data_IF_473537569486
#
_entry.id   IF_473537569486
#
_cell.length_a   1.000
_cell.length_b   1.000
_cell.length_c   1.000
_cell.angle_alpha   90.00
_cell.angle_beta   90.00
_cell.angle_gamma   90.00
#
_symmetry.space_group_name_H-M   'P 1'
#
loop_
_entity.id
_entity.type
_entity.pdbx_description
1 polymer ?
#
# COMPACT_ATOMS: atom_id res chain seq x y z
N UNK A 1 -28.83 -6.22 -32.41
CA UNK A 1 -29.96 -5.62 -31.26
C UNK A 1 -30.09 -3.94 -31.60
N UNK A 2 -31.59 -2.88 -31.60
CA UNK A 2 -31.28 -1.73 -31.33
C UNK A 2 -30.88 -0.86 -30.63
N UNK A 3 -30.31 -0.43 -30.19
CA UNK A 3 -29.40 0.67 -29.27
C UNK A 3 -30.16 1.46 -28.39
N UNK A 4 -30.87 1.62 -27.34
CA UNK A 4 -31.58 2.30 -26.52
C UNK A 4 -31.08 3.78 -26.38
N UNK A 5 -31.95 5.14 -26.28
CA UNK A 5 -31.47 6.22 -26.87
C UNK A 5 -31.08 6.96 -25.13
N UNK A 6 -29.93 6.90 -24.37
CA UNK A 6 -29.62 7.49 -23.05
C UNK A 6 -27.83 7.99 -23.06
N UNK A 7 -27.77 8.62 -22.36
CA UNK A 7 -26.37 9.03 -22.40
C UNK A 7 -25.91 9.10 -20.82
N UNK A 8 -24.69 8.99 -20.62
CA UNK A 8 -24.11 8.80 -19.21
C UNK A 8 -22.93 8.54 -19.27
N UNK A 9 -21.71 9.27 -18.75
CA UNK A 9 -20.81 8.71 -18.22
C UNK A 9 -20.76 7.52 -17.36
N UNK A 10 -19.67 6.95 -17.33
CA UNK A 10 -18.92 6.18 -16.54
C UNK A 10 -17.67 6.09 -16.23
N UNK A 11 -17.42 5.88 -14.40
CA UNK A 11 -16.50 5.99 -14.35
C UNK A 11 -16.12 5.02 -13.30
N UNK A 12 -14.84 4.41 -12.64
CA UNK A 12 -14.56 3.69 -11.97
C UNK A 12 -13.93 4.83 -10.47
N UNK A 13 -14.58 4.41 -9.47
CA UNK A 13 -14.22 5.16 -8.02
C UNK A 13 -12.96 4.03 -7.46
N UNK A 14 -12.56 4.17 -6.05
CA UNK A 14 -12.21 2.52 -5.27
C UNK A 14 -13.26 1.50 -4.71
N UNK A 15 -12.88 0.62 -5.63
CA UNK A 15 -13.70 -0.53 -5.70
C UNK A 15 -15.24 -0.46 -5.78
N UNK A 16 -15.30 0.44 -6.99
CA UNK A 16 -17.01 0.88 -7.13
C UNK A 16 -16.78 1.30 -8.82
N UNK A 17 -18.09 1.35 -9.40
CA UNK A 17 -18.24 1.98 -10.69
C UNK A 17 -19.41 2.60 -10.42
N UNK A 18 -19.42 4.06 -11.09
CA UNK A 18 -20.36 4.92 -11.32
C UNK A 18 -21.16 5.00 -12.44
N UNK A 19 -22.31 5.19 -13.40
CA UNK A 19 -22.97 5.51 -14.11
C UNK A 19 -23.83 6.94 -13.78
N UNK A 20 -23.51 7.79 -14.45
CA UNK A 20 -24.24 9.39 -14.24
C UNK A 20 -24.84 9.74 -14.94
N UNK A 21 -25.95 9.64 -15.82
CA UNK A 21 -26.83 10.82 -16.15
C UNK A 21 -26.67 12.03 -15.80
N UNK A 22 -27.07 13.02 -16.83
CA UNK A 22 -26.94 14.08 -16.70
C UNK A 22 -28.57 14.67 -16.23
N UNK A 23 -28.65 15.22 -14.78
CA UNK A 23 -29.79 14.95 -14.49
C UNK A 23 -30.63 16.12 -15.17
N UNK A 24 -32.36 16.44 -15.59
CA UNK A 24 -32.93 17.22 -16.73
C UNK A 24 -33.36 18.39 -15.16
N UNK A 25 -32.33 18.59 -14.39
CA UNK A 25 -32.84 19.80 -13.56
C UNK A 25 -33.79 19.18 -12.30
N UNK A 26 -34.38 19.91 -11.78
CA UNK A 26 -35.13 20.01 -10.82
C UNK A 26 -36.84 19.79 -11.42
N UNK A 27 -37.35 18.59 -11.60
CA UNK A 27 -38.78 18.08 -12.22
C UNK A 27 -39.70 18.35 -11.30
N UNK A 28 -40.99 18.71 -11.64
CA UNK A 28 -42.09 18.04 -10.71
C UNK A 28 -42.12 16.46 -10.23
N UNK A 29 -42.63 16.16 -9.07
CA UNK A 29 -42.09 14.91 -8.48
C UNK A 29 -42.67 13.52 -9.19
N UNK A 30 -43.80 13.49 -9.66
CA UNK A 30 -44.14 12.99 -10.95
C UNK A 30 -43.33 12.68 -11.55
N UNK A 31 -42.80 14.04 -12.22
CA UNK A 31 -41.88 13.18 -13.37
C UNK A 31 -40.42 12.73 -13.00
N UNK A 32 -40.23 13.18 -12.09
CA UNK A 32 -38.61 12.71 -11.35
C UNK A 32 -38.62 10.71 -10.92
N UNK A 33 -40.21 11.33 -10.03
CA UNK A 33 -40.48 9.54 -10.05
C UNK A 33 -40.46 8.33 -11.68
N UNK A 34 -41.84 8.95 -12.15
CA UNK A 34 -41.43 8.27 -13.82
C UNK A 34 -40.31 8.29 -14.29
N UNK A 35 -39.35 9.23 -14.38
CA UNK A 35 -37.68 8.88 -14.74
C UNK A 35 -37.58 8.27 -13.98
N UNK A 36 -37.56 8.00 -12.92
CA UNK A 36 -36.24 7.16 -11.80
C UNK A 36 -36.71 5.91 -11.75
N UNK A 37 -38.04 5.72 -12.14
CA UNK A 37 -38.62 4.13 -12.48
C UNK A 37 -38.09 3.44 -14.00
N UNK A 38 -38.18 4.53 -15.14
CA UNK A 38 -37.75 3.89 -16.52
C UNK A 38 -35.93 3.84 -16.28
N UNK A 39 -35.35 4.94 -15.66
CA UNK A 39 -34.19 4.47 -15.32
C UNK A 39 -33.45 3.30 -14.77
N UNK A 40 -34.51 2.74 -13.61
CA UNK A 40 -34.45 1.47 -12.83
C UNK A 40 -34.56 0.31 -14.02
N UNK A 41 -35.80 0.45 -14.44
CA UNK A 41 -36.13 -0.78 -15.38
C UNK A 41 -35.51 -1.14 -16.43
N UNK A 42 -34.56 -0.03 -17.18
CA UNK A 42 -34.27 -0.05 -18.53
C UNK A 42 -32.34 0.02 -17.89
N UNK A 43 -31.70 0.49 -16.76
CA UNK A 43 -30.44 0.28 -16.36
C UNK A 43 -29.91 -0.71 -15.31
N UNK A 44 -30.72 -0.49 -14.38
CA UNK A 44 -30.59 -1.07 -13.06
C UNK A 44 -30.58 -2.49 -13.08
N UNK A 45 -31.91 -2.52 -14.00
CA UNK A 45 -32.06 -4.29 -14.00
C UNK A 45 -31.40 -4.80 -15.14
N UNK A 46 -30.63 -4.32 -16.05
CA UNK A 46 -29.85 -4.49 -16.52
C UNK A 46 -28.39 -5.14 -16.23
N UNK A 47 -28.21 -3.97 -15.23
CA UNK A 47 -26.53 -3.95 -14.30
C UNK A 47 -26.87 -5.43 -13.48
N UNK A 48 -28.10 -5.72 -12.87
CA UNK A 48 -28.85 -6.91 -11.97
C UNK A 48 -28.28 -8.04 -12.95
N UNK A 49 -28.78 -8.01 -14.36
CA UNK A 49 -28.56 -9.55 -14.99
C UNK A 49 -27.35 -9.49 -15.06
N UNK A 50 -26.39 -8.79 -15.74
CA UNK A 50 -25.22 -9.00 -16.05
C UNK A 50 -24.33 -9.18 -15.30
N UNK A 51 -24.45 -8.75 -13.53
CA UNK A 51 -24.20 -9.07 -12.26
C UNK A 51 -24.52 -11.20 -12.24
N UNK A 52 -25.80 -11.14 -12.48
CA UNK A 52 -26.32 -12.54 -12.43
C UNK A 52 -25.30 -13.65 -13.00
N UNK A 53 -25.38 -13.17 -14.24
CA UNK A 53 -24.11 -13.50 -15.34
C UNK A 53 -23.13 -14.10 -15.08
N UNK A 54 -22.32 -13.29 -14.21
CA UNK A 54 -21.24 -13.56 -13.81
C UNK A 54 -20.99 -14.21 -12.37
N UNK A 55 -21.97 -14.24 -12.29
CA UNK A 55 -22.58 -15.53 -10.60
C UNK A 55 -22.35 -14.31 -9.63
N UNK A 56 -22.90 -13.22 -9.86
CA UNK A 56 -23.28 -12.61 -8.30
C UNK A 56 -24.67 -13.16 -8.07
N UNK A 57 -25.18 -13.07 -6.96
CA UNK A 57 -26.46 -13.41 -6.40
C UNK A 57 -26.55 -11.79 -5.64
N UNK A 58 -27.67 -11.22 -6.22
CA UNK A 58 -28.28 -9.39 -6.04
C UNK A 58 -29.84 -9.65 -5.45
N UNK A 59 -29.86 -9.28 -4.53
CA UNK A 59 -31.03 -9.46 -3.09
C UNK A 59 -31.57 -7.88 -3.14
N UNK A 60 -32.87 -7.47 -3.33
CA UNK A 60 -33.15 -6.26 -2.06
C UNK A 60 -33.33 -6.40 -0.60
N UNK A 61 -32.72 -5.48 -0.43
CA UNK A 61 -32.36 -5.35 1.11
C UNK A 61 -33.60 -5.60 1.87
N UNK A 62 -33.69 -6.17 3.56
CA UNK A 62 -34.89 -6.36 3.72
C UNK A 62 -35.58 -5.25 4.45
N UNK A 63 -36.55 -5.08 4.16
CA UNK A 63 -37.99 -4.16 5.05
C UNK A 63 -37.34 -4.33 6.86
N UNK A 64 -36.57 -3.16 7.27
CA UNK A 64 -36.71 -2.87 8.78
C UNK A 64 -38.23 -3.41 9.56
N UNK A 65 -38.63 -3.29 10.74
CA UNK A 65 -39.81 -3.53 11.10
C UNK A 65 -40.47 -2.34 11.54
N UNK A 66 -39.60 -1.42 11.73
CA UNK A 66 -40.15 0.28 11.96
C UNK A 66 -40.24 0.81 10.77
N UNK A 67 -39.81 0.65 9.14
CA UNK A 67 -39.97 0.95 8.19
C UNK A 67 -41.45 0.73 7.80
N UNK A 68 -41.51 -0.64 8.38
CA UNK A 68 -42.59 -1.23 7.76
C UNK A 68 -43.80 -0.67 8.87
N UNK A 69 -43.89 -0.54 9.92
CA UNK A 69 -44.76 0.25 10.53
C UNK A 69 -45.31 1.90 10.27
N UNK A 70 -43.99 2.55 10.22
CA UNK A 70 -44.22 3.79 9.95
C UNK A 70 -44.24 4.41 8.51
N UNK A 71 -43.64 4.15 7.56
CA UNK A 71 -43.08 4.73 6.34
C UNK A 71 -43.31 3.32 5.10
N UNK A 72 -43.91 2.55 5.39
CA UNK A 72 -44.23 1.46 4.35
C UNK A 72 -43.59 1.67 2.81
N UNK A 73 -44.32 2.92 2.40
CA UNK A 73 -44.64 3.06 0.92
C UNK A 73 -43.51 3.58 0.66
N UNK A 74 -42.71 4.76 1.26
CA UNK A 74 -41.45 5.54 0.83
C UNK A 74 -40.49 4.57 1.04
N UNK A 75 -40.26 3.36 2.38
CA UNK A 75 -39.32 2.24 2.61
C UNK A 75 -38.97 1.36 1.69
N UNK A 76 -40.32 1.13 1.12
CA UNK A 76 -40.49 0.00 -0.24
C UNK A 76 -40.29 0.44 -1.47
N UNK A 77 -40.25 1.92 -1.84
CA UNK A 77 -40.02 2.57 -2.83
C UNK A 77 -37.91 2.59 -2.97
N UNK A 78 -37.47 3.26 -2.13
CA UNK A 78 -36.24 3.18 -1.64
C UNK A 78 -35.61 2.08 -1.86
N UNK A 79 -36.33 0.61 -1.17
CA UNK A 79 -35.27 -0.41 -1.52
C UNK A 79 -35.72 -1.01 -2.93
N UNK A 80 -36.41 -0.75 -3.76
CA UNK A 80 -36.29 -1.04 -4.91
C UNK A 80 -35.49 -0.77 -5.84
N UNK A 81 -34.69 0.11 -5.35
CA UNK A 81 -33.73 1.24 -6.06
C UNK A 81 -32.09 0.67 -5.43
N UNK A 82 -32.31 -0.35 -4.70
CA UNK A 82 -30.69 -0.99 -3.60
C UNK A 82 -30.94 -2.60 -3.94
N UNK A 83 -29.60 -3.03 -4.51
CA UNK A 83 -29.26 -4.54 -4.27
C UNK A 83 -28.12 -4.60 -3.60
N UNK A 84 -28.37 -5.55 -2.38
CA UNK A 84 -27.37 -6.28 -1.84
C UNK A 84 -26.52 -7.09 -2.51
N UNK A 85 -25.65 -7.29 -2.62
CA UNK A 85 -24.96 -8.59 -3.75
C UNK A 85 -24.20 -9.22 -2.92
N UNK A 86 -23.71 -9.82 -3.51
CA UNK A 86 -22.49 -11.20 -3.06
C UNK A 86 -21.96 -12.17 -3.88
N UNK A 87 -20.76 -12.22 -3.81
CA UNK A 87 -19.97 -13.48 -4.55
C UNK A 87 -18.93 -13.91 -4.05
N UNK A 88 -18.84 -15.03 -3.38
CA UNK A 88 -18.23 -15.40 -2.18
C UNK A 88 -17.97 -14.31 -1.34
N UNK A 89 -16.55 -14.46 -0.89
CA UNK A 89 -16.35 -13.36 0.48
C UNK A 89 -16.09 -11.53 -0.67
N UNK A 90 -16.18 -11.76 -1.67
CA UNK A 90 -16.80 -10.14 -2.11
C UNK A 90 -18.35 -9.58 -2.27
N UNK A 91 -18.38 -9.01 -1.54
CA UNK A 91 -19.75 -8.62 -1.25
C UNK A 91 -20.13 -6.52 -1.79
N UNK A 92 -21.04 -6.18 -2.22
CA UNK A 92 -21.11 -4.99 -2.45
C UNK A 92 -22.59 -4.48 -2.45
N UNK A 93 -22.52 -3.59 -2.41
CA UNK A 93 -23.82 -2.61 -2.44
C UNK A 93 -24.30 -1.95 -3.73
N UNK A 94 -25.54 -1.94 -4.49
CA UNK A 94 -25.97 -1.19 -6.18
C UNK A 94 -26.97 -0.36 -5.59
N UNK A 95 -27.20 0.53 -5.87
CA UNK A 95 -28.12 1.54 -5.49
C UNK A 95 -27.80 3.11 -6.80
N UNK A 96 -29.06 3.09 -7.12
CA UNK A 96 -29.50 4.04 -7.71
C UNK A 96 -30.35 4.95 -6.81
N UNK A 97 -29.52 6.18 -6.87
CA UNK A 97 -29.96 7.54 -6.15
C UNK A 97 -30.07 8.57 -7.67
N UNK A 98 -31.04 9.23 -7.92
CA UNK A 98 -31.31 9.88 -8.94
C UNK A 98 -30.89 9.93 -9.91
N UNK A 99 -30.40 10.18 -11.18
CA UNK A 99 -29.85 10.02 -11.77
C UNK A 99 -28.21 9.20 -11.94
N UNK A 100 -28.00 8.75 -10.91
CA UNK A 100 -26.77 7.82 -10.66
C UNK A 100 -26.80 6.77 -10.02
N UNK A 101 -26.58 5.76 -10.75
CA UNK A 101 -26.56 4.15 -9.85
C UNK A 101 -24.91 4.03 -9.88
N UNK A 102 -24.24 3.73 -8.87
CA UNK A 102 -23.35 3.09 -8.19
C UNK A 102 -23.52 1.54 -7.56
N UNK A 103 -22.60 1.11 -7.99
CA UNK A 103 -22.22 -0.56 -7.68
C UNK A 103 -20.49 -0.34 -7.01
N UNK A 104 -20.50 -0.65 -5.52
CA UNK A 104 -19.81 -0.49 -4.54
C UNK A 104 -19.16 -1.40 -4.14
N UNK A 105 -18.16 -2.25 -4.39
CA UNK A 105 -17.72 -3.55 -3.95
C UNK A 105 -17.03 -3.74 -2.67
N UNK A 106 -16.87 -4.47 -1.77
CA UNK A 106 -16.22 -4.74 -0.60
C UNK A 106 -16.08 -6.18 -0.23
N UNK A 107 -15.28 -5.99 0.90
CA UNK A 107 -14.89 -7.64 1.58
C UNK A 107 -14.13 -7.28 2.91
N UNK A 108 -14.63 -8.51 3.46
CA UNK A 108 -13.95 -8.73 5.28
C UNK A 108 -13.65 -9.82 5.32
N UNK A 109 -12.62 -10.03 4.78
CA UNK A 109 -11.07 -11.06 4.37
C UNK A 109 -9.78 -10.50 5.24
N UNK A 110 -9.77 -9.31 4.61
CA UNK A 110 -8.86 -8.35 5.18
C UNK A 110 -9.10 -6.41 5.23
N UNK A 111 -9.60 -6.57 6.18
CA UNK A 111 -10.21 -4.80 6.49
C UNK A 111 -9.64 -4.98 8.27
N UNK A 112 -8.01 -4.14 8.00
CA UNK A 112 -7.54 -4.34 8.91
C UNK A 112 -8.29 -2.98 10.31
N UNK A 113 -8.56 -2.04 9.10
CA UNK A 113 -9.22 -0.09 9.72
C UNK A 113 -10.43 -0.30 10.68
N UNK A 114 -11.14 -1.43 9.89
CA UNK A 114 -12.91 -1.48 10.14
C UNK A 114 -13.31 -2.54 9.62
N UNK A 115 -12.68 -3.78 10.37
CA UNK A 115 -13.54 -4.64 10.53
C UNK A 115 -15.05 -5.23 10.69
N UNK A 116 -15.11 -4.01 11.28
CA UNK A 116 -16.95 -4.04 11.27
C UNK A 116 -17.85 -3.76 10.45
N UNK A 117 -18.83 -4.27 10.07
CA UNK A 117 -20.08 -4.19 9.14
C UNK A 117 -19.38 -5.12 7.52
N UNK A 118 -18.86 -5.92 8.23
CA UNK A 118 -17.86 -6.86 7.01
C UNK A 118 -16.81 -6.27 5.98
N UNK A 119 -16.08 -5.47 6.72
CA UNK A 119 -15.20 -4.49 5.89
C UNK A 119 -15.92 -3.03 4.85
N UNK A 120 -17.26 -3.32 5.19
CA UNK A 120 -18.08 -2.23 4.30
C UNK A 120 -17.80 -0.72 4.13
N UNK A 121 -17.37 0.00 5.38
CA UNK A 121 -16.67 0.86 5.40
C UNK A 121 -14.99 1.17 5.40
N UNK A 122 -14.61 -0.06 5.45
CA UNK A 122 -13.02 -0.11 4.59
C UNK A 122 -12.31 1.19 3.86
N UNK A 123 -11.51 2.13 4.22
CA UNK A 123 -11.23 3.12 3.13
C UNK A 123 -10.21 2.43 2.21
N UNK A 124 -9.55 2.86 0.94
CA UNK A 124 -8.91 1.92 0.34
C UNK A 124 -9.10 0.94 -0.09
N UNK A 125 -10.60 0.58 -0.29
CA UNK A 125 -10.98 -1.41 -0.36
C UNK A 125 -10.46 -1.93 -0.95
N UNK A 126 -9.86 -1.10 -2.31
CA UNK A 126 -8.96 -2.06 -3.56
C UNK A 126 -7.71 -2.66 -2.83
N UNK A 127 -6.95 -1.22 -2.29
CA UNK A 127 -5.84 -1.61 -1.68
C UNK A 127 -5.51 -2.95 -0.27
N UNK A 128 -6.25 -3.02 0.07
CA UNK A 128 -6.50 -4.22 0.56
C UNK A 128 -7.52 -5.31 0.69
N UNK A 129 -7.88 -5.24 -0.82
CA UNK A 129 -8.35 -6.68 -1.26
C UNK A 129 -7.57 -7.34 -1.47
N UNK A 130 -7.76 -8.84 -1.25
CA UNK A 130 -6.84 -9.79 -1.80
C UNK A 130 -6.66 -9.95 -3.21
N UNK A 131 -5.46 -10.29 -3.66
CA UNK A 131 -5.41 -10.40 -5.67
C UNK A 131 -6.77 -10.55 -6.15
N UNK A 132 -6.51 -12.01 -6.03
CA UNK A 132 -7.67 -12.40 -7.01
C UNK A 132 -9.53 -11.96 -6.60
N UNK A 133 -9.81 -11.44 -5.92
CA UNK A 133 -10.85 -10.85 -5.13
C UNK A 133 -10.60 -9.50 -6.21
N UNK A 134 -9.50 -8.83 -5.83
CA UNK A 134 -9.09 -7.56 -6.77
C UNK A 134 -9.82 -7.88 -8.47
N UNK A 135 -9.37 -8.47 -8.79
CA UNK A 135 -9.18 -9.19 -9.81
C UNK A 135 -10.76 -9.73 -10.39
N UNK A 136 -11.19 -10.13 -9.44
CA UNK A 136 -12.60 -10.34 -9.70
C UNK A 136 -13.45 -9.00 -9.84
N UNK A 137 -12.72 -8.11 -8.72
CA UNK A 137 -13.99 -6.87 -8.88
C UNK A 137 -13.85 -5.80 -10.18
N UNK A 138 -12.27 -5.94 -10.36
CA UNK A 138 -11.79 -5.54 -12.03
C UNK A 138 -12.38 -5.52 -12.79
N UNK A 139 -12.36 -7.15 -13.33
CA UNK A 139 -13.53 -7.87 -14.24
C UNK A 139 -14.72 -7.46 -14.09
N UNK A 140 -15.51 -7.62 -13.12
CA UNK A 140 -17.08 -7.15 -12.94
C UNK A 140 -17.12 -5.61 -13.44
N UNK A 141 -16.17 -4.86 -12.79
CA UNK A 141 -16.99 -3.51 -13.42
C UNK A 141 -16.54 -3.28 -14.14
N UNK A 142 -15.50 -3.69 -15.13
CA UNK A 142 -15.00 -3.81 -16.58
C UNK A 142 -16.19 -4.76 -17.37
N UNK A 143 -17.06 -5.50 -17.02
CA UNK A 143 -18.22 -6.42 -18.02
C UNK A 143 -19.43 -5.80 -17.72
N UNK A 144 -19.56 -4.43 -16.65
CA UNK A 144 -20.77 -4.20 -16.33
C UNK A 144 -20.59 -2.58 -17.88
N UNK A 145 -19.72 -1.92 -17.92
CA UNK A 145 -18.76 -1.11 -18.34
C UNK A 145 -19.28 -1.51 -19.85
N UNK A 146 -18.70 -2.33 -20.44
CA UNK A 146 -18.44 -2.48 -21.51
C UNK A 146 -19.55 -3.02 -22.16
N UNK A 147 -20.33 -3.68 -20.93
CA UNK A 147 -22.18 -4.15 -21.83
C UNK A 147 -23.23 -2.69 -22.00
N UNK A 148 -22.69 -2.05 -20.65
CA UNK A 148 -23.90 -0.51 -21.06
C UNK A 148 -23.19 0.16 -22.31
N UNK A 149 -22.02 0.21 -22.68
CA UNK A 149 -21.50 1.14 -23.62
C UNK A 149 -22.00 0.51 -24.77
N UNK A 150 -22.04 -0.94 -25.02
CA UNK A 150 -22.61 -1.52 -26.03
C UNK A 150 -24.11 -1.37 -26.58
N UNK A 151 -24.91 -1.28 -25.32
CA UNK A 151 -26.71 -1.56 -25.14
C UNK A 151 -27.14 0.18 -25.49
N UNK A 152 -26.33 0.65 -25.12
CA UNK A 152 -26.77 2.55 -24.79
C UNK A 152 -26.09 3.19 -25.74
N UNK A 153 -26.56 4.16 -26.94
CA UNK A 153 -25.44 4.75 -27.78
C UNK A 153 -24.77 5.99 -27.67
N UNK A 154 -25.64 6.77 -26.48
CA UNK A 154 -24.90 7.69 -25.89
C UNK A 154 -23.45 7.25 -24.14
N UNK A 155 -23.99 6.15 -23.70
CA UNK A 155 -23.25 5.89 -23.02
C UNK A 155 -21.42 5.49 -23.14
N UNK A 156 -20.57 6.45 -22.58
CA UNK A 156 -19.03 6.12 -22.69
C UNK A 156 -18.43 5.94 -21.77
N UNK A 157 -17.09 5.62 -21.13
CA UNK A 157 -16.37 5.59 -20.33
C UNK A 157 -15.75 6.79 -20.43
N UNK A 158 -15.76 7.88 -19.46
CA UNK A 158 -15.19 8.87 -19.51
C UNK A 158 -13.43 9.11 -18.72
N UNK A 159 -12.71 9.00 -19.70
CA UNK A 159 -11.17 8.62 -19.92
C UNK A 159 -10.68 10.18 -19.25
N UNK A 160 -11.03 10.82 -19.48
CA UNK A 160 -10.47 12.04 -19.09
C UNK A 160 -10.70 12.52 -17.43
N UNK A 161 -12.08 12.10 -16.98
CA UNK A 161 -12.03 12.38 -15.56
C UNK A 161 -10.98 11.14 -14.93
N UNK A 162 -10.96 9.57 -15.26
CA UNK A 162 -10.16 8.69 -14.88
C UNK A 162 -8.43 9.43 -14.73
N UNK A 163 -8.11 9.76 -15.70
CA UNK A 163 -6.78 10.15 -16.32
C UNK A 163 -6.37 11.51 -15.03
N UNK A 164 -7.66 12.48 -14.72
CA UNK A 164 -7.56 13.65 -13.47
C UNK A 164 -7.35 12.79 -12.49
N UNK A 165 -8.27 12.04 -12.40
CA UNK A 165 -8.61 11.48 -10.42
C UNK A 165 -8.01 9.99 -10.30
N UNK A 166 -8.08 9.00 -11.33
CA UNK A 166 -6.91 7.85 -10.79
C UNK A 166 -6.11 8.13 -11.50
N UNK A 167 -4.75 7.64 -10.29
CA UNK A 167 -3.52 7.73 -10.76
C UNK A 167 -2.85 6.47 -10.41
N UNK A 168 -3.90 5.68 -10.33
CA UNK A 168 -3.88 4.08 -9.75
C UNK A 168 -2.68 3.66 -10.52
N UNK A 169 -1.73 2.35 -10.03
CA UNK A 169 -1.01 1.64 -10.95
C UNK A 169 -1.12 0.06 -10.81
N UNK A 170 -1.61 -0.22 -11.95
CA UNK A 170 -2.42 -1.94 -12.10
C UNK A 170 -2.61 -2.38 -13.11
N UNK A 171 -3.73 -3.62 -12.97
CA UNK A 171 -3.87 -3.91 -14.17
C UNK A 171 -5.11 -3.37 -14.79
N UNK A 172 -5.10 -2.80 -16.24
CA UNK A 172 -5.80 -1.85 -16.79
C UNK A 172 -5.89 -0.65 -16.49
N UNK A 173 -5.14 -0.41 -15.60
CA UNK A 173 -4.91 1.31 -15.24
C UNK A 173 -3.46 1.44 -15.93
N UNK A 174 -3.10 2.64 -14.85
CA UNK A 174 -1.29 2.67 -15.44
C UNK A 174 -0.45 1.50 -14.75
N UNK A 175 0.84 1.28 -15.69
CA UNK A 175 1.78 0.54 -15.48
C UNK A 175 2.39 1.26 -14.57
N UNK A 176 3.97 0.97 -13.53
CA UNK A 176 4.86 1.20 -13.14
C UNK A 176 5.76 2.34 -13.67
N UNK A 177 5.59 2.06 -15.06
CA UNK A 177 6.49 2.97 -15.89
C UNK A 177 5.51 4.12 -16.68
N UNK A 178 4.07 4.00 -16.80
CA UNK A 178 3.67 5.07 -17.08
C UNK A 178 3.25 6.03 -16.32
N UNK A 179 3.48 5.53 -14.61
CA UNK A 179 3.20 6.35 -13.54
C UNK A 179 4.62 7.06 -13.47
N UNK A 180 5.24 6.55 -13.64
CA UNK A 180 6.85 7.62 -13.92
C UNK A 180 6.65 8.55 -14.49
N UNK A 181 6.81 7.72 -16.11
CA UNK A 181 6.66 8.69 -16.95
C UNK A 181 5.86 10.21 -16.70
N UNK A 182 4.16 9.49 -16.30
CA UNK A 182 3.08 10.57 -15.96
C UNK A 182 3.76 11.86 -14.84
N UNK A 183 4.70 11.40 -13.83
CA UNK A 183 5.05 12.18 -13.05
C UNK A 183 6.63 13.03 -13.37
N UNK A 184 7.08 12.39 -14.85
CA UNK A 184 8.11 13.07 -15.33
C UNK A 184 7.56 14.57 -16.17
N UNK A 185 6.67 14.14 -16.89
CA UNK A 185 5.33 14.84 -17.51
C UNK A 185 5.03 16.09 -16.76
N UNK A 186 4.51 15.89 -15.70
CA UNK A 186 3.71 16.51 -14.69
C UNK A 186 4.42 17.17 -13.76
N UNK A 187 5.84 16.61 -13.00
CA UNK A 187 6.56 17.61 -12.42
C UNK A 187 7.70 18.91 -12.97
N UNK A 188 7.51 19.66 -12.53
CA UNK A 188 8.12 21.00 -12.41
C UNK A 188 10.13 20.55 -12.25
N UNK A 189 10.37 19.33 -11.66
CA UNK A 189 11.73 18.97 -11.59
C UNK A 189 12.04 18.63 -12.81
N UNK A 190 11.40 17.55 -13.96
CA UNK A 190 11.70 17.13 -14.84
C UNK A 190 10.85 17.86 -15.92
N UNK A 191 10.03 18.68 -15.91
CA UNK A 191 9.65 18.95 -16.96
C UNK A 191 10.44 19.57 -18.12
N UNK A 192 11.01 18.95 -19.78
CA UNK A 192 11.92 19.78 -20.23
C UNK A 192 13.32 19.34 -19.82
N UNK A 193 13.64 18.65 -19.24
CA UNK A 193 14.96 18.45 -18.69
C UNK A 193 15.75 17.04 -19.55
N UNK A 194 17.15 17.53 -20.39
CA UNK A 194 17.69 16.92 -21.17
C UNK A 194 18.87 15.96 -20.05
N UNK A 195 18.44 14.59 -19.82
CA UNK A 195 18.79 13.81 -18.76
C UNK A 195 20.59 13.83 -18.61
N UNK A 196 20.77 13.65 -20.42
CA UNK A 196 22.50 13.69 -19.89
C UNK A 196 22.43 14.68 -19.73
N UNK A 197 22.58 16.11 -20.20
CA UNK A 197 22.90 17.56 -19.34
C UNK A 197 22.58 17.14 -17.85
N UNK A 198 21.50 16.55 -17.10
CA UNK A 198 20.93 16.58 -15.85
C UNK A 198 22.04 15.96 -15.42
N UNK A 199 22.67 14.75 -15.68
CA UNK A 199 23.52 13.19 -15.31
C UNK A 199 25.00 14.24 -15.16
N UNK A 200 25.20 15.17 -15.85
CA UNK A 200 26.82 15.70 -16.02
C UNK A 200 26.87 16.91 -14.81
N UNK A 201 25.99 17.47 -14.41
CA UNK A 201 26.20 17.92 -13.25
C UNK A 201 27.06 17.16 -12.04
N UNK A 202 28.27 18.26 -11.55
CA UNK A 202 29.17 17.84 -10.58
C UNK A 202 28.56 17.71 -9.33
N UNK A 203 27.49 18.33 -9.11
CA UNK A 203 26.49 17.99 -7.79
C UNK A 203 25.98 16.69 -7.91
N UNK A 204 25.78 15.81 -8.85
CA UNK A 204 24.83 14.81 -8.89
C UNK A 204 25.87 13.39 -8.97
N UNK A 205 27.45 12.99 -8.75
CA UNK A 205 28.15 12.27 -8.35
C UNK A 205 27.65 11.71 -7.28
N UNK A 206 27.26 12.31 -6.02
CA UNK A 206 26.75 11.81 -4.62
C UNK A 206 25.27 10.81 -4.95
N UNK A 207 24.40 11.79 -5.59
CA UNK A 207 23.33 11.36 -6.18
C UNK A 207 23.19 9.76 -7.18
N UNK A 208 23.85 9.84 -7.29
CA UNK A 208 24.04 8.47 -8.59
C UNK A 208 25.37 7.26 -7.78
N UNK A 209 25.87 7.66 -6.76
CA UNK A 209 26.42 6.94 -6.44
C UNK A 209 25.95 5.72 -5.85
N UNK A 210 25.68 4.51 -6.39
CA UNK A 210 25.31 3.11 -5.00
C UNK A 210 25.71 2.52 -4.03
N UNK A 211 25.39 1.90 -3.43
CA UNK A 211 25.55 1.20 -2.06
C UNK A 211 26.89 -0.13 -2.49
N UNK A 212 26.92 -0.57 -3.89
CA UNK A 212 28.55 -1.25 -4.07
C UNK A 212 29.68 -0.13 -4.89
N UNK A 213 29.22 1.27 -4.64
CA UNK A 213 30.28 2.29 -4.92
C UNK A 213 30.47 2.67 -6.19
N UNK A 214 29.69 2.33 -7.11
CA UNK A 214 29.19 2.00 -9.13
C UNK A 214 28.21 3.59 -9.10
N UNK A 215 28.48 3.70 -10.32
CA UNK A 215 27.63 4.84 -10.74
C UNK A 215 26.28 4.05 -11.19
N UNK A 216 24.85 5.10 -10.71
CA UNK A 216 24.12 4.40 -11.11
C UNK A 216 23.29 5.27 -12.70
N UNK A 217 23.06 4.43 -13.90
CA UNK A 217 22.32 4.84 -15.01
C UNK A 217 20.78 4.74 -14.86
N UNK A 218 20.46 5.57 -15.47
CA UNK A 218 18.74 5.94 -15.63
C UNK A 218 18.38 5.03 -16.45
N UNK A 219 17.41 4.07 -16.19
CA UNK A 219 16.76 3.05 -16.83
C UNK A 219 17.54 1.29 -16.73
N UNK A 220 18.60 1.16 -15.65
CA UNK A 220 19.08 0.03 -15.42
C UNK A 220 18.37 -1.25 -14.41
N UNK A 221 19.61 -2.20 -14.23
CA UNK A 221 18.81 -3.12 -13.76
C UNK A 221 19.52 -2.51 -12.32
N UNK A 222 19.19 -2.68 -11.24
CA UNK A 222 19.33 -3.04 -9.91
C UNK A 222 19.27 -3.77 -9.11
N UNK A 223 19.58 -4.11 -8.06
CA UNK A 223 19.18 -5.19 -6.80
C UNK A 223 18.95 -4.06 -6.01
N UNK A 224 18.23 -4.29 -4.85
CA UNK A 224 18.11 -3.71 -3.47
C UNK A 224 17.12 -5.21 -2.24
N UNK A 225 17.17 -4.56 -1.37
CA UNK A 225 16.62 -5.32 0.18
C UNK A 225 15.26 -5.01 0.22
N UNK A 226 14.18 -5.40 0.52
CA UNK A 226 13.32 -5.23 0.95
C UNK A 226 13.16 -4.43 2.27
N UNK A 227 12.10 -4.22 3.02
CA UNK A 227 11.99 -4.17 4.53
C UNK A 227 12.48 -5.12 4.87
N UNK A 228 12.05 -6.47 4.97
CA UNK A 228 12.15 -7.54 5.52
C UNK A 228 13.85 -7.97 5.55
N UNK A 229 14.71 -7.70 4.48
CA UNK A 229 16.11 -8.02 3.75
C UNK A 229 16.10 -8.63 2.81
N UNK A 230 15.10 -8.92 1.72
CA UNK A 230 15.08 -9.83 0.80
C UNK A 230 15.51 -8.88 -0.48
N UNK A 231 16.50 -9.90 -1.13
CA UNK A 231 16.90 -9.03 -2.34
C UNK A 231 15.48 -9.12 -3.18
N UNK A 232 15.29 -8.20 -3.69
CA UNK A 232 14.28 -7.44 -5.07
C UNK A 232 15.47 -7.26 -5.93
N UNK A 233 14.80 -7.14 -7.33
CA UNK A 233 15.29 -6.59 -8.76
C UNK A 233 14.28 -5.64 -9.30
N UNK A 234 14.26 -4.73 -9.88
CA UNK A 234 13.85 -3.61 -10.43
C UNK A 234 14.80 -3.20 -11.31
N UNK A 235 14.00 -2.32 -12.45
CA UNK A 235 14.79 -1.04 -13.27
C UNK A 235 14.62 0.29 -12.75
N UNK A 236 16.03 0.98 -12.52
CA UNK A 236 15.91 2.05 -11.58
C UNK A 236 15.73 3.09 -12.62
N UNK A 237 15.16 4.54 -11.77
CA UNK A 237 14.50 5.45 -13.08
C UNK A 237 15.06 6.99 -11.89
N UNK A 238 15.82 7.55 -12.23
CA UNK A 238 16.31 8.71 -11.74
C UNK A 238 14.65 9.82 -10.79
N UNK A 239 14.95 9.91 -9.78
CA UNK A 239 13.71 10.50 -8.88
C UNK A 239 14.36 12.68 -8.84
N UNK A 240 14.67 12.51 -7.58
CA UNK A 240 14.58 13.75 -6.87
C UNK A 240 16.07 13.65 -5.80
N UNK A 241 17.15 14.04 -6.16
CA UNK A 241 18.26 13.95 -4.72
C UNK A 241 18.69 12.70 -5.39
N UNK A 242 19.27 12.02 -4.15
CA UNK A 242 19.41 10.65 -3.89
C UNK A 242 18.72 9.13 -4.05
N UNK A 243 17.61 9.13 -4.30
CA UNK A 243 16.10 9.13 -4.40
C UNK A 243 15.80 8.41 -6.47
N UNK A 244 15.34 7.29 -6.03
CA UNK A 244 15.30 6.41 -7.49
C UNK A 244 14.07 6.13 -7.20
N UNK A 245 13.43 6.12 -8.51
CA UNK A 245 12.17 5.25 -8.68
C UNK A 245 12.54 3.71 -9.53
N UNK A 246 12.33 2.35 -8.95
CA UNK A 246 13.10 1.14 -8.92
C UNK A 246 11.25 0.36 -9.00
N UNK A 247 11.27 0.35 -10.89
CA UNK A 247 10.38 -0.52 -10.92
C UNK A 247 10.45 -2.28 -11.21
N UNK A 248 9.68 -2.87 -10.11
CA UNK A 248 9.84 -4.06 -9.61
C UNK A 248 8.76 -5.20 -10.60
N UNK A 249 8.12 -4.76 -11.05
CA UNK A 249 6.89 -5.41 -12.19
C UNK A 249 6.17 -4.47 -12.85
N UNK A 250 5.37 -4.67 -14.20
CA UNK A 250 4.47 -4.21 -14.35
C UNK A 250 3.65 -3.18 -13.83
N UNK A 251 3.32 -3.20 -12.43
CA UNK A 251 2.69 -2.73 -11.75
C UNK A 251 2.46 -2.45 -10.22
N UNK A 252 4.04 -2.56 -10.27
CA UNK A 252 4.26 -3.09 -8.92
C UNK A 252 5.93 -1.66 -8.63
N UNK A 253 6.00 -0.52 -8.10
CA UNK A 253 7.94 0.41 -8.12
C UNK A 253 7.52 0.61 -6.76
N UNK A 254 8.68 1.07 -6.42
CA UNK A 254 9.30 1.79 -5.14
C UNK A 254 10.19 3.03 -5.63
N UNK A 255 10.18 3.45 -4.08
CA UNK A 255 11.54 4.58 -4.43
C UNK A 255 12.23 4.58 -3.06
N UNK A 256 13.63 4.12 -3.92
CA UNK A 256 14.60 3.67 -2.95
C UNK A 256 15.69 4.67 -2.96
N UNK A 257 16.54 5.01 -1.89
CA UNK A 257 17.96 5.16 -1.86
C UNK A 257 18.88 5.08 -2.61
N UNK A 258 19.91 5.92 -3.30
CA UNK A 258 21.31 5.14 -4.14
C UNK A 258 21.48 4.46 -3.34
N UNK A 259 21.96 4.81 -1.96
CA UNK A 259 22.73 3.92 -1.02
C UNK A 259 22.25 2.69 -0.67
N UNK A 260 21.04 2.60 -1.25
CA UNK A 260 20.36 1.12 -1.34
C UNK A 260 20.17 0.40 -2.08
N UNK A 261 20.50 0.98 -3.48
CA UNK A 261 20.53 0.33 -4.68
C UNK A 261 21.91 -0.08 -4.81
N UNK A 262 22.27 -1.94 -5.41
CA UNK A 262 23.04 -2.30 -6.19
C UNK A 262 23.49 -2.40 -7.48
N UNK A 263 24.72 -2.25 -8.11
CA UNK A 263 24.40 -2.41 -9.66
C UNK A 263 24.85 -3.73 -9.81
N UNK A 264 25.63 -4.74 -9.02
CA UNK A 264 26.29 -5.82 -9.07
C UNK A 264 25.13 -6.20 -8.53
N UNK A 265 24.72 -7.91 -9.22
CA UNK A 265 23.95 -8.61 -8.33
C UNK A 265 24.28 -8.83 -6.97
N UNK A 266 24.18 -9.72 -5.92
CA UNK A 266 24.03 -9.60 -4.81
C UNK A 266 24.78 -11.86 -4.87
N UNK A 267 25.64 -12.26 -4.77
CA UNK A 267 26.22 -13.39 -4.58
C UNK A 267 25.05 -14.53 -4.55
N UNK A 268 24.83 -14.31 -3.27
CA UNK A 268 23.68 -15.34 -2.71
C UNK A 268 22.19 -14.25 -2.62
N UNK A 269 21.44 -14.22 -3.41
CA UNK A 269 20.13 -13.94 -3.68
C UNK A 269 18.91 -14.63 -3.07
N UNK A 270 18.92 -15.73 -2.63
CA UNK A 270 18.13 -16.43 -1.77
C UNK A 270 18.76 -16.16 -0.39
N UNK A 271 19.46 -15.42 0.12
CA UNK A 271 19.91 -15.20 1.53
C UNK A 271 19.32 -13.62 1.69
N UNK A 272 18.63 -13.83 3.19
CA UNK A 272 18.27 -12.86 3.06
C UNK A 272 19.44 -11.70 4.08
N UNK A 273 19.08 -10.34 4.08
CA UNK A 273 20.15 -9.68 4.64
C UNK A 273 19.60 -8.66 5.66
N UNK A 274 19.25 -9.61 6.68
CA UNK A 274 18.43 -9.12 8.08
C UNK A 274 19.60 -9.08 9.26
N UNK A 275 20.34 -9.17 9.10
CA UNK A 275 21.31 -9.43 10.55
C UNK A 275 21.50 -8.59 11.40
N UNK A 276 21.24 -7.32 11.20
CA UNK A 276 20.29 -6.46 12.47
C UNK A 276 19.05 -5.95 12.84
N UNK A 277 18.36 -6.71 11.94
CA UNK A 277 16.95 -7.16 12.44
C UNK A 277 17.01 -8.38 13.10
N UNK A 278 17.62 -9.65 13.07
CA UNK A 278 17.62 -10.84 13.70
C UNK A 278 18.48 -10.13 15.37
N UNK A 279 19.60 -9.28 15.11
CA UNK A 279 20.27 -8.94 16.19
C UNK A 279 19.30 -8.17 17.05
N UNK A 280 18.58 -7.67 16.63
CA UNK A 280 18.12 -6.55 17.76
C UNK A 280 16.17 -7.33 18.56
N UNK A 281 16.00 -8.71 17.95
CA UNK A 281 15.32 -9.31 18.34
C UNK A 281 15.53 -10.05 19.37
N UNK A 282 16.95 -10.62 19.46
CA UNK A 282 17.37 -11.73 19.70
C UNK A 282 17.72 -11.04 20.77
N UNK A 283 18.74 -9.41 21.21
CA UNK A 283 19.14 -8.87 22.17
C UNK A 283 17.60 -8.91 22.95
N UNK A 284 16.18 -8.11 22.68
CA UNK A 284 15.32 -8.01 23.21
C UNK A 284 14.65 -9.21 23.73
N UNK A 285 14.96 -10.52 23.20
CA UNK A 285 14.42 -11.68 23.36
C UNK A 285 15.64 -12.30 24.65
N UNK A 286 16.87 -12.14 24.52
CA UNK A 286 17.46 -12.12 25.49
C UNK A 286 17.45 -11.24 27.25
N UNK A 287 16.96 -10.33 27.08
CA UNK A 287 16.72 -8.98 27.57
C UNK A 287 15.22 -9.42 28.58
N UNK A 288 14.37 -9.77 27.86
CA UNK A 288 13.36 -9.98 28.57
C UNK A 288 12.87 -11.88 28.84
N UNK A 289 13.74 -12.54 29.05
CA UNK A 289 13.95 -13.61 29.44
C UNK A 289 14.70 -13.54 30.91
N UNK A 290 15.70 -12.30 31.21
CA UNK A 290 16.49 -12.16 31.81
C UNK A 290 15.43 -11.23 33.53
N UNK A 291 14.70 -10.18 32.22
CA UNK A 291 13.62 -9.86 33.25
C UNK A 291 12.69 -10.76 33.86
N UNK A 292 12.19 -11.80 33.35
CA UNK A 292 11.36 -13.22 34.10
C UNK A 292 12.11 -13.75 34.78
N UNK A 293 13.38 -13.61 35.10
CA UNK A 293 14.49 -14.77 35.77
C UNK A 293 14.56 -15.97 34.87
N UNK A 294 14.59 -15.83 33.56
CA UNK A 294 14.71 -17.22 32.97
C UNK A 294 16.24 -17.27 32.19
N UNK A 295 17.03 -17.29 33.63
CA UNK A 295 18.47 -17.69 32.97
C UNK A 295 19.04 -18.23 32.17
N UNK A 296 18.29 -19.41 32.01
CA UNK A 296 18.79 -20.55 31.19
C UNK A 296 18.57 -19.76 29.75
N UNK A 297 17.26 -19.38 29.65
CA UNK A 297 16.98 -19.06 28.05
C UNK A 297 18.12 -17.80 27.98
N UNK A 298 17.95 -16.63 28.48
CA UNK A 298 18.74 -15.63 28.81
C UNK A 298 20.48 -15.70 27.95
N UNK A 299 20.97 -16.71 28.75
CA UNK A 299 22.41 -17.69 28.57
C UNK A 299 22.20 -18.52 26.98
N UNK A 300 21.40 -19.06 26.93
CA UNK A 300 21.27 -19.55 25.23
C UNK A 300 20.85 -18.04 24.49
N UNK A 301 20.63 -17.69 24.69
CA UNK A 301 20.11 -16.13 23.30
C UNK A 301 21.88 -15.78 23.55
N UNK A 302 22.34 -15.17 24.53
CA UNK A 302 23.83 -14.87 24.64
C UNK A 302 24.66 -15.34 23.81
N UNK A 303 24.75 -17.02 23.98
CA UNK A 303 25.95 -17.94 23.23
C UNK A 303 24.96 -17.60 21.74
N UNK A 304 24.18 -17.47 21.07
CA UNK A 304 24.01 -17.11 19.45
C UNK A 304 24.03 -16.49 19.71
N UNK A 305 24.37 -14.67 19.86
CA UNK A 305 24.61 -13.68 19.80
C UNK A 305 26.03 -13.69 19.89
N UNK A 306 26.70 -13.81 20.76
CA UNK A 306 27.93 -13.50 21.00
C UNK A 306 29.08 -14.48 21.31
N UNK A 307 30.17 -14.81 21.40
CA UNK A 307 31.13 -15.65 21.44
C UNK A 307 30.78 -15.85 23.52
N UNK A 308 30.99 -17.41 23.87
CA UNK A 308 30.69 -17.44 24.95
C UNK A 308 31.39 -17.14 26.11
N UNK A 309 32.71 -16.66 25.30
CA UNK A 309 34.02 -16.82 26.18
C UNK A 309 34.36 -14.45 26.39
N UNK A 310 33.56 -13.92 25.40
CA UNK A 310 33.54 -12.65 25.10
C UNK A 310 32.98 -11.87 26.21
N UNK A 311 33.90 -10.87 26.52
CA UNK A 311 33.45 -9.55 27.47
C UNK A 311 32.25 -8.38 26.52
N UNK A 312 31.59 -8.61 27.32
CA UNK A 312 30.73 -7.51 26.85
C UNK A 312 30.03 -6.50 27.31
N UNK A 313 29.98 -5.00 26.71
CA UNK A 313 30.17 -3.50 27.03
C UNK A 313 28.58 -3.03 26.79
N UNK A 314 28.58 -2.15 27.14
CA UNK A 314 27.76 -0.82 26.94
C UNK A 314 28.37 -0.09 26.67
N UNK A 315 27.26 1.04 25.70
CA UNK A 315 28.24 2.51 25.50
C UNK A 315 27.51 3.56 26.27
N UNK A 316 28.12 4.06 27.00
CA UNK A 316 27.39 5.07 27.66
C UNK A 316 27.55 6.31 26.80
N UNK A 317 26.91 7.55 26.92
CA UNK A 317 27.17 9.18 26.21
C UNK A 317 26.27 9.72 27.34
N UNK A 318 27.20 11.11 27.63
CA UNK A 318 26.69 12.02 28.64
C UNK A 318 25.82 13.45 27.33
N UNK A 319 26.06 13.18 25.94
CA UNK A 319 25.04 14.22 25.20
C UNK A 319 23.99 13.37 25.37
N UNK A 320 23.13 12.83 25.55
CA UNK A 320 21.78 12.39 25.47
C UNK A 320 21.53 12.36 27.10
N UNK A 321 22.64 13.08 27.86
CA UNK A 321 21.75 13.16 29.47
C UNK A 321 21.91 11.92 30.17
N UNK A 322 22.74 11.38 29.66
CA UNK A 322 24.13 10.06 30.67
C UNK A 322 23.01 8.67 30.29
N UNK A 323 23.06 8.74 28.58
CA UNK A 323 22.33 7.46 28.39
C UNK A 323 23.04 5.98 28.23
N UNK A 324 22.65 5.03 27.54
CA UNK A 324 23.32 4.07 26.95
C UNK A 324 22.51 3.93 25.21
N UNK A 325 23.90 3.19 24.32
CA UNK A 325 23.26 2.90 23.20
C UNK A 325 22.21 2.36 22.98
N UNK A 326 21.42 1.73 22.14
CA UNK A 326 20.43 0.90 22.13
C UNK A 326 20.87 0.01 21.22
N UNK A 327 20.41 -1.34 20.79
CA UNK A 327 20.95 -2.37 20.13
C UNK A 327 21.04 -1.76 18.36
N UNK A 328 22.31 -2.14 18.02
CA UNK A 328 22.44 -1.81 17.00
C UNK A 328 23.04 -0.11 16.94
N UNK A 329 23.51 0.27 17.67
CA UNK A 329 24.11 1.55 17.87
C UNK A 329 22.59 2.65 17.37
N UNK A 330 21.83 2.11 17.83
CA UNK A 330 20.06 3.17 17.15
C UNK A 330 19.62 3.29 18.49
N UNK A 331 19.11 4.35 18.66
CA UNK A 331 18.37 4.94 19.72
C UNK A 331 19.30 5.08 21.57
N UNK A 332 19.11 5.78 22.29
CA UNK A 332 19.55 5.58 23.57
C UNK A 332 18.51 5.28 24.62
N UNK A 333 18.68 4.55 25.26
CA UNK A 333 17.86 4.07 26.67
C UNK A 333 18.72 4.53 28.05
N UNK A 334 18.09 5.11 29.23
CA UNK A 334 18.88 4.76 30.54
C UNK A 334 18.69 3.84 30.89
N UNK A 335 18.03 2.54 30.83
CA UNK A 335 18.21 1.44 31.25
C UNK A 335 18.94 0.69 30.89
N UNK A 336 19.62 0.20 31.48
CA UNK A 336 21.00 -0.86 31.45
C UNK A 336 20.31 -2.47 31.34
N UNK A 337 19.06 -2.52 30.86
CA UNK A 337 18.54 -3.97 30.60
C UNK A 337 18.56 -4.02 29.45
N UNK A 338 17.77 -3.05 28.46
CA UNK A 338 17.57 -2.31 27.19
C UNK A 338 18.84 -1.97 26.62
N UNK A 339 19.76 -1.56 26.94
CA UNK A 339 20.66 -0.97 26.85
C UNK A 339 21.17 -2.18 25.82
N UNK A 340 21.97 -2.11 24.31
CA UNK A 340 22.55 -2.36 23.83
C UNK A 340 24.05 -3.30 24.28
N UNK A 341 24.15 -4.69 23.99
CA UNK A 341 25.26 -4.96 24.00
C UNK A 341 26.62 -5.05 23.16
N UNK A 342 27.66 -5.10 23.16
CA UNK A 342 28.75 -4.67 22.14
C UNK A 342 29.96 -5.53 22.94
N UNK A 343 30.50 -6.39 21.60
CA UNK A 343 31.94 -6.87 21.80
C UNK A 343 32.94 -5.60 21.90
N UNK A 344 34.25 -6.37 22.56
CA UNK A 344 35.33 -5.51 22.03
C UNK A 344 35.37 -4.71 20.86
N UNK A 345 35.65 -5.67 20.24
CA UNK A 345 35.69 -5.53 18.57
C UNK A 345 35.11 -4.09 18.06
N UNK A 346 33.52 -4.31 18.37
CA UNK A 346 32.24 -3.21 18.67
C UNK A 346 32.49 -2.22 18.35
N UNK A 347 33.44 -1.58 20.12
CA UNK A 347 33.29 -0.44 20.34
C UNK A 347 34.62 0.53 19.63
N UNK A 348 35.65 -0.28 18.81
CA UNK A 348 36.55 -0.02 18.23
C UNK A 348 35.72 1.58 17.36
N UNK A 349 35.09 1.51 16.28
CA UNK A 349 34.48 3.05 15.46
C UNK A 349 34.21 3.98 16.33
N UNK A 350 34.04 3.94 17.63
CA UNK A 350 33.61 5.07 18.67
C UNK A 350 34.27 5.58 20.06
N UNK A 351 35.08 4.14 20.12
CA UNK A 351 36.31 4.58 21.60
C UNK A 351 37.25 4.29 21.09
N UNK A 352 37.80 3.47 19.75
CA UNK A 352 39.20 3.08 19.53
C UNK A 352 39.65 2.17 20.35
N UNK A 353 40.67 2.26 20.94
CA UNK A 353 41.45 1.52 21.92
C UNK A 353 41.35 1.36 23.31
N UNK A 354 40.68 2.88 23.36
CA UNK A 354 40.64 3.28 24.71
C UNK A 354 39.12 2.66 25.37
N UNK A 355 38.67 2.97 26.29
CA UNK A 355 37.46 2.46 27.42
C UNK A 355 36.80 4.18 27.18
N UNK A 356 37.76 5.14 27.27
CA UNK A 356 36.66 6.40 27.07
C UNK A 356 37.13 6.99 26.09
N UNK A 357 36.49 7.64 25.29
CA UNK A 357 36.93 8.98 24.10
C UNK A 357 35.56 9.97 24.25
N UNK A 358 35.89 11.19 23.92
CA UNK A 358 35.52 12.27 24.55
C UNK A 358 34.01 12.02 25.54
N UNK A 359 32.64 12.18 24.64
CA UNK A 359 31.56 12.00 25.64
C UNK A 359 31.09 10.20 25.50
N UNK A 360 31.64 9.75 25.27
CA UNK A 360 31.56 8.55 25.21
C UNK A 360 32.23 7.42 26.53
N UNK A 361 31.61 6.26 26.95
CA UNK A 361 32.47 5.19 28.30
C UNK A 361 32.04 3.99 27.89
N UNK A 362 33.19 2.80 27.66
CA UNK A 362 32.72 2.00 27.55
C UNK A 362 32.56 1.06 29.48
N UNK A 363 30.99 0.56 29.47
CA UNK A 363 30.93 0.55 30.72
C UNK A 363 30.76 -1.18 30.45
N UNK A 364 31.54 -2.28 31.29
CA UNK A 364 31.45 -3.42 31.21
C UNK A 364 30.26 -4.28 31.90
N UNK A 365 29.39 -4.99 31.17
CA UNK A 365 28.28 -5.97 31.43
C UNK A 365 28.89 -6.51 32.57
N UNK A 366 28.67 -6.32 33.78
CA UNK A 366 29.04 -7.46 35.21
C UNK A 366 28.41 -8.36 34.86
N UNK A 367 29.54 -9.72 34.60
CA UNK A 367 29.24 -11.04 35.12
C UNK A 367 27.68 -10.87 36.35
N UNK A 368 27.06 -12.01 35.72
CA UNK A 368 26.11 -12.22 37.19
C UNK A 368 26.70 -13.20 37.36
N UNK A 369 26.87 -13.12 38.86
CA UNK A 369 27.66 -13.73 39.79
C UNK A 369 27.57 -15.67 39.74
#
# INVERSE_FOLDING_TARGET
>A
MPQLNRSASIIFGDAEIIIREPHPGRQPWDQEKAWEREYRNQVLKRIVQTLNRLGWTCAMPELKERDKRDQYGIAENFRRNKRVCSKGDLKADLELSGASITFQMFQNVNAPDRPDHDGRYQNDKEMHMPYLMRLEMERTRRRIRTYLCNIFSGYYFDEEWMRQHERKVGPGNLTAMERIQLHYESSVHFKGVDWEKYKSGSWMSSNLRSADGQMLEHGQTVWFTDYEGRWQRGTALYNINNMWWVATGPYSYTNECCRELYVAPPELPRVKVNQARRRKRLESLMSAAAAKLDFKRAEVLKNILFPPEESLYMIWTDRHGGAYFGPNYSGYTSDTTQAGKYTRAELKPYLGDADENDHLRAVPVRKAA
#
